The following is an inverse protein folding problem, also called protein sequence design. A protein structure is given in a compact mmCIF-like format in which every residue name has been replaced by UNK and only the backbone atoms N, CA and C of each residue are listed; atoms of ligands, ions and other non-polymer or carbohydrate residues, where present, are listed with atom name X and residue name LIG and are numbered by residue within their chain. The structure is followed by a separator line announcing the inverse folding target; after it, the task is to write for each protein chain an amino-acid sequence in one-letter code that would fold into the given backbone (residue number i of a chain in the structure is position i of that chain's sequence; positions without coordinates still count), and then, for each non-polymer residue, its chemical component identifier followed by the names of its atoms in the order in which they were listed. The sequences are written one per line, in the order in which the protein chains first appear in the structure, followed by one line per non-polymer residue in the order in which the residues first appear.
data_IF_340319394895
#
_entry.id   IF_340319394895
#
_cell.length_a   1.000
_cell.length_b   1.000
_cell.length_c   1.000
_cell.angle_alpha   90.00
_cell.angle_beta   90.00
_cell.angle_gamma   90.00
#
_symmetry.space_group_name_H-M   'P 1'
#
loop_
_entity.id
_entity.type
_entity.pdbx_description
1 polymer ?
#
# COMPACT_ATOMS: atom_id res chain seq x y z
N UNK A 1 -12.08 20.12 -15.37
CA UNK A 1 -11.59 21.15 -14.35
C UNK A 1 -12.07 22.10 -13.42
N UNK A 2 -12.62 21.59 -12.35
CA UNK A 2 -13.39 21.90 -11.31
C UNK A 2 -12.25 21.76 -9.67
N UNK A 3 -11.37 21.10 -9.44
CA UNK A 3 -10.52 20.89 -8.81
C UNK A 3 -10.39 21.92 -8.14
N UNK A 4 -9.64 23.29 -8.74
CA UNK A 4 -9.19 24.28 -8.00
C UNK A 4 -9.90 25.09 -7.29
N UNK A 5 -10.95 24.93 -7.29
CA UNK A 5 -12.32 25.60 -6.18
C UNK A 5 -12.15 24.92 -4.75
N UNK A 6 -12.03 23.45 -4.60
CA UNK A 6 -12.15 22.81 -3.85
C UNK A 6 -11.28 23.25 -2.96
N UNK A 7 -9.68 23.44 -3.09
CA UNK A 7 -8.37 24.13 -1.98
C UNK A 7 -8.92 25.49 -1.84
N UNK A 8 -9.43 25.88 -2.90
CA UNK A 8 -8.82 27.47 -2.22
C UNK A 8 -9.94 28.51 -1.28
N UNK A 9 -11.34 27.06 -1.05
CA UNK A 9 -11.97 27.57 0.23
C UNK A 9 -11.53 27.29 1.81
N UNK A 10 -10.88 26.73 1.89
CA UNK A 10 -9.65 25.68 2.89
C UNK A 10 -8.85 26.94 3.57
N UNK A 11 -8.87 26.51 5.35
CA UNK A 11 -8.31 28.03 6.15
C UNK A 11 -6.60 27.07 5.99
N UNK A 12 -5.53 27.40 6.24
CA UNK A 12 -4.20 27.22 6.40
C UNK A 12 -4.13 25.89 7.08
N UNK A 13 -4.93 25.91 8.19
CA UNK A 13 -4.73 24.46 8.85
C UNK A 13 -5.26 23.39 8.16
N UNK A 14 -6.38 23.17 7.57
CA UNK A 14 -7.20 21.68 6.67
C UNK A 14 -6.15 22.34 5.05
N UNK A 15 -5.95 23.06 5.10
CA UNK A 15 -4.63 22.56 3.69
C UNK A 15 -3.04 21.84 4.51
N UNK A 16 -3.08 22.33 5.42
CA UNK A 16 -1.58 21.30 5.75
C UNK A 16 -2.17 20.27 6.61
N UNK A 17 -3.31 19.88 7.01
CA UNK A 17 -4.18 18.22 7.34
C UNK A 17 -4.00 17.55 5.57
N UNK A 18 -4.85 18.19 4.78
CA UNK A 18 -5.01 17.52 3.28
C UNK A 18 -3.87 16.83 2.83
N UNK A 19 -2.77 18.36 3.02
CA UNK A 19 -0.90 18.18 2.43
C UNK A 19 -0.22 16.50 3.09
N UNK A 20 -0.91 16.88 4.57
CA UNK A 20 -0.25 15.58 5.04
C UNK A 20 -0.14 14.30 4.71
N UNK A 21 -2.02 13.86 4.75
CA UNK A 21 -3.10 13.46 4.20
C UNK A 21 -2.32 12.26 2.89
N UNK A 22 -1.98 13.63 1.82
CA UNK A 22 -1.65 12.93 0.57
C UNK A 22 -0.37 12.61 0.65
N UNK A 23 0.25 13.42 1.26
CA UNK A 23 2.26 12.98 1.40
C UNK A 23 1.95 11.83 1.98
N UNK A 24 1.42 11.33 3.29
CA UNK A 24 1.19 10.02 3.69
C UNK A 24 0.66 8.69 2.83
N UNK A 25 -0.31 9.62 1.66
CA UNK A 25 -0.77 8.14 0.95
C UNK A 25 0.32 7.81 0.22
N UNK A 26 0.65 8.62 -0.69
CA UNK A 26 2.20 8.70 -1.24
C UNK A 26 3.05 7.78 -0.96
N UNK A 27 3.59 8.00 0.11
CA UNK A 27 4.65 7.56 0.81
C UNK A 27 4.14 6.14 0.91
N UNK A 28 2.99 5.56 1.61
CA UNK A 28 2.27 4.16 1.84
C UNK A 28 2.51 3.59 -0.19
N UNK A 29 1.82 4.39 -1.19
CA UNK A 29 1.46 3.85 -2.23
C UNK A 29 2.96 3.41 -2.98
N UNK A 30 4.08 4.28 -2.82
CA UNK A 30 5.19 3.88 -3.26
C UNK A 30 6.22 3.01 -2.69
N UNK A 31 5.87 3.03 -1.25
CA UNK A 31 6.25 1.51 -0.55
C UNK A 31 5.48 0.17 -1.04
N UNK A 32 4.35 0.11 -1.26
CA UNK A 32 3.71 -0.82 -1.56
C UNK A 32 3.86 -1.46 -3.09
N UNK A 33 4.10 0.11 -3.85
CA UNK A 33 4.70 -0.40 -5.48
C UNK A 33 5.92 -1.04 -5.39
N UNK A 34 6.50 -0.63 -4.76
CA UNK A 34 8.37 -1.35 -4.86
C UNK A 34 8.06 -2.67 -4.04
N UNK A 35 7.16 -2.91 -3.07
CA UNK A 35 7.09 -4.34 -2.32
C UNK A 35 6.41 -5.42 -3.82
N UNK A 36 5.60 -4.93 -4.74
CA UNK A 36 4.67 -5.33 -5.72
C UNK A 36 5.70 -5.99 -6.27
N UNK A 37 6.85 -5.15 -6.86
CA UNK A 37 8.01 -5.05 -8.14
C UNK A 37 8.76 -6.44 -7.03
N UNK A 38 9.57 -6.38 -6.20
CA UNK A 38 10.38 -6.86 -5.38
C UNK A 38 9.84 -8.55 -5.61
N UNK A 39 8.08 -8.69 -5.03
CA UNK A 39 7.69 -9.99 -4.73
C UNK A 39 7.14 -10.16 -6.00
N UNK A 40 6.69 -9.67 -7.09
CA UNK A 40 6.44 -10.01 -8.26
C UNK A 40 7.01 -10.56 -8.90
N UNK A 41 8.69 -10.35 -9.07
CA UNK A 41 9.78 -10.93 -9.52
C UNK A 41 10.42 -11.89 -9.19
N UNK A 42 10.09 -12.28 -7.20
CA UNK A 42 10.39 -13.83 -6.67
C UNK A 42 9.34 -14.27 -7.13
N UNK A 43 7.88 -13.98 -7.09
CA UNK A 43 6.70 -15.10 -8.20
C UNK A 43 7.00 -15.54 -9.14
N UNK A 44 7.16 -14.53 -9.85
CA UNK A 44 7.94 -15.04 -11.29
C UNK A 44 8.97 -16.65 -11.25
N UNK A 45 10.07 -15.80 -10.90
CA UNK A 45 11.15 -16.59 -10.41
C UNK A 45 10.92 -18.48 -9.89
N UNK A 46 9.90 -18.58 -8.86
CA UNK A 46 9.08 -19.12 -8.54
C UNK A 46 8.15 -19.96 -9.50
N UNK A 47 7.48 -19.41 -10.40
CA UNK A 47 6.84 -20.32 -11.21
C UNK A 47 8.40 -20.37 -12.62
N UNK A 48 8.98 -19.53 -13.04
CA UNK A 48 10.00 -20.38 -13.56
C UNK A 48 11.48 -20.67 -13.66
N UNK A 49 11.88 -21.29 -12.90
CA UNK A 49 13.01 -21.73 -11.97
C UNK A 49 14.14 -21.60 -12.92
N UNK A 50 15.40 -21.38 -13.17
CA UNK A 50 16.00 -21.42 -13.88
C UNK A 50 17.15 -22.41 -13.93
N UNK A 51 17.43 -23.15 -12.84
CA UNK A 51 17.92 -24.90 -12.64
C UNK A 51 17.22 -25.00 -10.95
N UNK A 52 16.88 -26.51 -11.55
CA UNK A 52 16.45 -27.26 -10.16
C UNK A 52 17.42 -27.93 -8.81
N UNK A 53 17.28 -27.59 -7.88
CA UNK A 53 17.17 -28.43 -6.56
C UNK A 53 17.26 -27.46 -5.51
N UNK A 54 15.96 -27.34 -4.67
CA UNK A 54 16.37 -26.47 -3.41
C UNK A 54 15.72 -27.39 -2.57
N UNK A 55 15.71 -27.41 -0.69
CA UNK A 55 15.80 -27.99 0.08
C UNK A 55 13.94 -28.34 0.19
N UNK A 56 13.91 -29.59 0.12
CA UNK A 56 12.21 -30.47 0.06
C UNK A 56 11.16 -29.79 1.08
N UNK A 57 11.67 -29.10 2.12
CA UNK A 57 11.00 -29.17 3.43
C UNK A 57 10.29 -27.34 3.56
N UNK A 58 10.61 -26.77 3.18
CA UNK A 58 10.93 -25.33 3.01
C UNK A 58 10.08 -24.78 1.73
N UNK A 59 10.35 -25.44 0.89
CA UNK A 59 9.87 -25.11 -1.04
C UNK A 59 8.38 -25.26 -0.81
N UNK A 60 7.79 -25.93 0.19
CA UNK A 60 6.39 -26.28 -0.39
C UNK A 60 5.55 -25.15 0.62
N UNK A 61 6.46 -24.43 1.53
CA UNK A 61 5.72 -23.27 1.74
C UNK A 61 6.06 -21.69 1.35
N UNK A 62 7.26 -21.88 1.20
CA UNK A 62 7.92 -20.74 -0.19
C UNK A 62 6.52 -19.98 -1.12
N UNK A 63 6.13 -20.78 -2.05
CA UNK A 63 5.36 -20.39 -2.38
C UNK A 63 3.65 -19.38 -2.14
N UNK A 64 3.18 -20.54 -0.72
CA UNK A 64 2.45 -19.40 -0.35
C UNK A 64 2.64 -17.97 0.83
N UNK A 65 4.43 -18.07 0.92
CA UNK A 65 4.78 -16.84 1.65
C UNK A 65 4.90 -16.23 0.56
N UNK A 66 5.55 -16.30 -0.28
CA UNK A 66 6.03 -15.44 -1.38
C UNK A 66 4.28 -14.54 -2.34
N UNK A 67 3.19 -15.62 -2.48
CA UNK A 67 2.02 -15.07 -2.73
C UNK A 67 1.31 -14.34 -1.33
N UNK A 68 1.28 -14.40 -0.27
CA UNK A 68 1.17 -14.18 0.82
C UNK A 68 2.06 -12.42 0.93
N UNK A 69 3.19 -12.60 0.72
CA UNK A 69 3.71 -11.27 0.41
C UNK A 69 3.23 -10.05 -0.55
N UNK A 70 2.87 -11.17 -1.46
CA UNK A 70 2.75 -10.14 -2.74
C UNK A 70 0.94 -9.72 -2.33
N UNK A 71 -0.13 -10.36 -1.88
CA UNK A 71 -1.34 -10.20 -1.76
C UNK A 71 -1.08 -9.03 -0.72
N UNK A 72 -0.14 -8.67 0.08
CA UNK A 72 -0.34 -7.83 1.10
C UNK A 72 0.92 -6.74 0.53
N UNK A 73 1.12 -6.84 -0.32
CA UNK A 73 1.81 -5.33 -0.59
C UNK A 73 0.84 -4.84 -2.00
N UNK A 74 -0.07 -5.92 -2.37
CA UNK A 74 -1.45 -5.47 -3.13
C UNK A 74 -1.90 -4.46 -2.08
N UNK A 75 -2.42 -4.82 -1.14
CA UNK A 75 -3.50 -4.14 -0.27
C UNK A 75 -3.14 -3.18 0.11
N UNK A 76 -1.70 -2.73 0.50
CA UNK A 76 -0.72 -1.71 1.14
C UNK A 76 -1.09 -0.56 -0.26
N UNK A 77 -0.56 -1.17 -1.39
CA UNK A 77 -0.58 -0.48 -2.63
C UNK A 77 -2.34 0.02 -2.85
N UNK A 78 -2.85 -0.55 -3.11
CA UNK A 78 -4.93 -0.47 -2.99
C UNK A 78 -4.47 0.64 -2.30
N UNK A 79 -4.93 0.35 -0.91
CA UNK A 79 -5.59 1.49 0.42
C UNK A 79 -4.92 3.06 -0.12
N UNK A 80 -3.19 2.86 -0.08
CA UNK A 80 -2.83 4.15 -1.13
C UNK A 80 -3.09 4.66 -1.97
N UNK A 81 -3.63 4.69 -2.64
CA UNK A 81 -4.16 4.92 -3.85
C UNK A 81 -5.59 5.40 -3.35
N UNK A 82 -6.20 4.83 -2.72
CA UNK A 82 -7.49 5.00 -2.32
C UNK A 82 -7.58 6.21 -1.30
N UNK A 83 -6.85 5.94 -0.81
CA UNK A 83 -5.83 7.15 0.68
C UNK A 83 -5.56 8.26 -0.54
N UNK A 84 -5.26 8.34 -1.11
CA UNK A 84 -4.36 9.06 -1.74
C UNK A 84 -5.53 10.41 -3.00
N UNK A 85 -6.67 8.99 -3.33
CA UNK A 85 -8.34 9.70 -4.10
C UNK A 85 -8.48 10.42 -3.04
N UNK A 86 -8.62 10.04 -2.03
CA UNK A 86 -9.30 10.96 -0.92
C UNK A 86 -8.71 11.96 -0.48
N UNK A 87 -7.83 12.19 -0.39
CA UNK A 87 -6.69 13.42 -0.10
C UNK A 87 -6.58 14.25 -0.69
N UNK A 88 -6.62 13.95 -2.11
CA UNK A 88 -6.61 14.94 -3.26
C UNK A 88 -8.51 15.48 -3.48
N UNK A 89 -8.80 15.11 -2.80
CA UNK A 89 -10.62 16.01 -2.74
C UNK A 89 -10.56 16.47 -1.30
N UNK A 90 -9.97 17.89 -1.42
CA UNK A 90 -9.62 18.66 -0.01
C UNK A 90 -10.49 19.08 0.56
N UNK A 91 -11.37 19.46 -0.07
CA UNK A 91 -13.42 19.85 0.44
C UNK A 91 -13.86 18.22 0.68
N UNK A 92 -14.39 17.31 0.22
CA UNK A 92 -14.83 15.88 0.82
C UNK A 92 -13.98 15.06 1.84
N UNK A 93 -12.67 15.73 2.01
CA UNK A 93 -11.56 14.92 2.47
C UNK A 93 -11.99 16.22 4.28
N UNK A 94 -12.26 17.07 4.58
CA UNK A 94 -12.31 17.92 6.02
C UNK A 94 -13.76 17.66 6.14
N UNK A 95 -14.94 17.54 5.25
CA UNK A 95 -16.30 17.30 5.24
C UNK A 95 -16.63 16.05 5.98
N UNK A 96 -15.71 14.86 5.83
CA UNK A 96 -15.91 13.99 6.25
C UNK A 96 -14.92 12.77 5.83
N UNK A 97 -14.66 12.75 4.50
CA UNK A 97 -13.57 12.35 4.06
C UNK A 97 -12.11 11.38 5.00
N UNK A 98 -11.78 11.70 6.22
CA UNK A 98 -10.98 11.67 6.80
C UNK A 98 -11.50 10.53 7.30
N UNK A 99 -12.23 10.24 7.96
CA UNK A 99 -12.64 8.85 8.44
C UNK A 99 -12.51 7.86 7.24
N UNK A 100 -12.68 7.73 6.32
CA UNK A 100 -12.81 6.47 5.46
C UNK A 100 -11.02 6.23 5.33
N UNK A 101 -10.62 7.74 4.88
CA UNK A 101 -9.02 7.89 4.89
C UNK A 101 -8.08 6.78 5.97
N UNK A 102 -8.52 7.05 7.25
CA UNK A 102 -8.16 6.46 8.75
C UNK A 102 -8.39 4.98 8.29
N UNK A 103 -9.57 4.46 8.15
CA UNK A 103 -9.85 3.34 7.98
C UNK A 103 -8.73 2.65 7.13
N UNK A 104 -8.78 3.27 5.85
CA UNK A 104 -8.08 2.52 4.58
C UNK A 104 -6.05 2.35 5.49
N UNK A 105 -6.33 3.94 5.68
CA UNK A 105 -4.41 3.49 6.60
C UNK A 105 -4.68 2.39 7.97
N UNK A 106 -5.69 2.36 8.57
CA UNK A 106 -5.51 1.21 9.18
C UNK A 106 -5.46 -0.39 9.00
N UNK A 107 -5.87 -0.55 7.68
CA UNK A 107 -5.59 -1.74 6.99
C UNK A 107 -4.76 -1.89 6.42
N UNK A 108 -4.06 -0.71 5.83
CA UNK A 108 -2.87 -0.50 5.17
C UNK A 108 -1.34 -0.84 6.34
N UNK A 109 -1.98 -0.70 7.58
CA UNK A 109 -0.58 -0.52 8.77
C UNK A 109 -0.98 -1.69 9.32
N UNK A 110 -2.02 -2.70 9.23
CA UNK A 110 -2.59 -3.67 9.68
C UNK A 110 -1.75 -4.71 8.27
N UNK A 111 -1.86 -4.84 7.02
CA UNK A 111 -1.19 -5.13 6.09
C UNK A 111 0.53 -5.42 6.51
N UNK A 112 0.81 -3.87 6.90
CA UNK A 112 2.27 -3.71 6.93
C UNK A 112 2.80 -4.48 7.55
N UNK A 113 2.03 -4.21 9.11
CA UNK A 113 2.64 -4.89 10.24
C UNK A 113 2.91 -6.64 9.78
N UNK A 114 1.74 -6.78 9.27
CA UNK A 114 1.69 -8.52 8.77
C UNK A 114 2.88 -8.98 7.90
N UNK A 115 3.17 -8.11 7.15
CA UNK A 115 4.24 -7.93 6.00
C UNK A 115 5.27 -8.04 6.73
N UNK A 116 5.48 -7.49 7.90
CA UNK A 116 7.39 -7.26 8.70
C UNK A 116 7.23 -8.41 9.48
N UNK A 117 6.15 -9.32 9.92
CA UNK A 117 6.20 -10.18 11.36
C UNK A 117 5.88 -11.51 10.00
N UNK A 118 5.60 -11.66 8.87
CA UNK A 118 5.87 -12.87 8.02
C UNK A 118 6.95 -13.17 7.88
N UNK A 119 7.58 -14.87 7.77
CA UNK A 119 9.07 -14.89 8.25
C UNK A 119 9.64 -14.51 6.23
N UNK A 120 10.77 -13.57 5.85
CA UNK A 120 11.01 -13.40 5.03
C UNK A 120 12.51 -14.17 4.03
N UNK A 121 12.97 -14.85 5.45
CA UNK A 121 14.08 -16.09 5.07
C UNK A 121 12.99 -17.19 4.25
N UNK A 122 13.72 -17.30 3.39
CA UNK A 122 13.74 -18.86 2.71
C UNK A 122 15.02 -19.13 2.35
#
# INVERSE_FOLDING_TARGET
MEDGDDFESLSSGEMAMVAGAAILSLVGTLIGLAGLLMWGIRTFEMMFPPSGDGPRLLEDFAPYLTALHFVLTLVITACGVLNMMIATRGRDFVEGGWKRWLMFSAVSFAAGVLFFTVPTTI
#
